data_IF_932929054379
#
_entry.id   IF_932929054379
#
_cell.length_a   1.000
_cell.length_b   1.000
_cell.length_c   1.000
_cell.angle_alpha   90.00
_cell.angle_beta   90.00
_cell.angle_gamma   90.00
#
_symmetry.space_group_name_H-M   'P 1'
#
loop_
_entity.id
_entity.type
_entity.pdbx_description
1 polymer ?
#
# COMPACT_ATOMS: atom_id res chain seq x y z
N UNK A 1 -36.41 0.52 7.23
CA UNK A 1 -35.95 1.32 6.99
C UNK A 1 -35.43 1.73 5.88
N UNK A 2 -35.29 2.61 4.98
CA UNK A 2 -34.73 2.97 3.97
C UNK A 2 -33.65 4.29 4.43
N UNK A 3 -32.30 4.29 4.17
CA UNK A 3 -31.53 5.08 4.09
C UNK A 3 -30.60 5.26 3.37
N UNK A 4 -31.12 6.51 2.58
CA UNK A 4 -30.78 7.10 1.01
C UNK A 4 -29.38 7.58 1.33
N UNK A 5 -27.98 7.44 0.87
CA UNK A 5 -26.74 7.79 0.91
C UNK A 5 -25.81 8.05 -0.45
N UNK A 6 -25.50 9.36 -0.39
CA UNK A 6 -25.21 9.87 -1.63
C UNK A 6 -22.99 10.14 -1.09
N UNK A 7 -22.47 10.37 -2.19
CA UNK A 7 -21.36 10.82 -2.02
C UNK A 7 -20.45 12.43 -2.33
N UNK A 8 -20.24 12.77 -1.71
CA UNK A 8 -19.41 14.05 -1.81
C UNK A 8 -17.81 13.40 -1.21
N UNK A 9 -17.19 14.85 -2.73
CA UNK A 9 -15.54 14.75 -1.95
C UNK A 9 -14.95 14.87 -3.40
N UNK A 10 -13.87 14.06 -3.40
CA UNK A 10 -12.61 14.41 -4.95
C UNK A 10 -12.22 12.93 -4.98
N UNK A 11 -12.51 11.99 -4.20
CA UNK A 11 -12.07 10.22 -4.75
C UNK A 11 -13.64 10.11 -5.38
N UNK A 12 -13.32 9.19 -6.29
CA UNK A 12 -14.06 8.97 -7.81
C UNK A 12 -14.20 7.37 -7.26
N UNK A 13 -15.63 7.51 -7.70
CA UNK A 13 -16.26 6.16 -7.48
C UNK A 13 -16.20 5.26 -8.35
N UNK A 14 -15.67 4.11 -8.36
CA UNK A 14 -15.02 2.74 -9.33
C UNK A 14 -13.63 3.12 -9.70
N UNK A 15 -12.94 4.26 -9.40
CA UNK A 15 -11.73 4.52 -9.59
C UNK A 15 -10.80 4.40 -8.43
N UNK A 16 -11.15 4.87 -7.29
CA UNK A 16 -10.72 5.57 -5.69
C UNK A 16 -10.67 4.19 -4.84
N UNK A 17 -12.42 3.86 -5.14
CA UNK A 17 -13.05 2.94 -4.28
C UNK A 17 -14.22 2.55 -5.09
N UNK A 18 -14.22 1.38 -4.61
CA UNK A 18 -15.86 0.52 -5.46
C UNK A 18 -17.12 1.08 -5.05
N UNK A 19 -17.72 0.79 -6.37
CA UNK A 19 -19.77 1.17 -6.07
C UNK A 19 -19.88 1.36 -4.77
N UNK A 20 -20.66 2.08 -4.43
CA UNK A 20 -21.52 2.19 -3.18
C UNK A 20 -22.99 2.03 -3.57
N UNK A 21 -24.15 1.85 -2.78
CA UNK A 21 -25.69 1.38 -3.06
C UNK A 21 -26.03 2.99 -2.77
N UNK A 22 -26.76 3.11 -3.42
CA UNK A 22 -27.65 4.55 -3.30
C UNK A 22 -28.52 4.64 -1.63
N UNK A 23 -28.79 3.35 -1.19
CA UNK A 23 -29.62 3.02 -0.24
C UNK A 23 -29.39 1.94 0.56
N UNK A 24 -28.97 2.30 1.84
CA UNK A 24 -29.49 0.91 2.88
C UNK A 24 -30.96 0.50 3.26
N UNK A 25 -31.04 -0.66 3.54
CA UNK A 25 -32.07 -1.06 4.45
C UNK A 25 -32.00 -2.38 5.52
N UNK A 26 -32.70 -1.32 6.58
CA UNK A 26 -33.35 -2.12 7.84
C UNK A 26 -34.31 -2.94 7.59
N UNK A 27 -34.46 -4.50 7.81
CA UNK A 27 -35.26 -5.02 7.94
C UNK A 27 -36.13 -4.34 9.67
N UNK A 28 -37.35 -5.23 9.94
CA UNK A 28 -37.87 -5.00 11.19
C UNK A 28 -37.12 -5.44 12.32
N UNK A 29 -37.00 -4.79 12.87
CA UNK A 29 -36.18 -5.14 14.44
C UNK A 29 -34.58 -4.98 14.39
N UNK A 30 -34.02 -5.00 13.22
CA UNK A 30 -32.54 -3.89 12.71
C UNK A 30 -32.53 -3.12 12.96
N UNK A 31 -31.26 -2.83 14.27
CA UNK A 31 -30.95 -1.21 14.14
C UNK A 31 -29.38 -0.95 13.92
N UNK A 32 -28.73 -1.91 13.16
CA UNK A 32 -27.86 -1.32 12.21
C UNK A 32 -27.45 -2.19 11.16
N UNK A 33 -26.87 -1.74 10.28
CA UNK A 33 -26.74 -2.93 9.41
C UNK A 33 -25.05 -2.26 8.34
N UNK A 34 -24.70 -2.83 7.77
CA UNK A 34 -22.62 -2.95 7.33
C UNK A 34 -22.91 -2.60 5.95
N UNK A 35 -22.17 -1.37 5.56
CA UNK A 35 -21.72 -1.00 4.45
C UNK A 35 -20.35 -1.56 4.37
N UNK A 36 -20.17 -2.50 2.79
CA UNK A 36 -18.82 -2.66 2.62
C UNK A 36 -18.07 -2.67 1.39
N UNK A 37 -16.98 -1.67 1.50
CA UNK A 37 -16.65 -1.05 -0.01
C UNK A 37 -15.14 -1.31 0.17
N UNK A 38 -14.53 -1.51 -0.51
CA UNK A 38 -13.18 -1.55 -1.33
C UNK A 38 -12.13 -0.26 -1.32
N UNK A 39 -10.95 -0.29 -1.53
CA UNK A 39 -10.38 0.83 -1.62
C UNK A 39 -9.37 0.02 -2.85
N UNK A 40 -9.31 0.89 -3.94
CA UNK A 40 -8.25 0.58 -5.21
C UNK A 40 -6.84 1.03 -5.00
N UNK A 41 -5.78 -0.04 -5.65
CA UNK A 41 -5.01 0.63 -5.68
C UNK A 41 -4.69 1.00 -7.13
N UNK A 42 -4.72 1.40 -8.22
CA UNK A 42 -4.62 2.15 -9.57
C UNK A 42 -3.51 2.12 -10.06
N UNK A 43 -2.01 1.85 -9.02
CA UNK A 43 -0.26 2.39 -9.37
C UNK A 43 -0.23 3.67 -9.77
N UNK A 44 -0.76 4.71 -9.45
CA UNK A 44 -0.99 6.09 -10.12
C UNK A 44 -0.57 6.95 -8.75
N UNK A 45 0.54 7.95 -8.65
CA UNK A 45 0.57 8.53 -7.50
C UNK A 45 -0.16 9.86 -7.90
N UNK A 46 -1.23 9.66 -6.84
CA UNK A 46 -1.82 11.03 -6.68
C UNK A 46 -1.90 11.75 -5.36
N UNK A 47 -2.61 12.32 -4.79
CA UNK A 47 -2.90 13.59 -3.19
C UNK A 47 -3.38 12.57 -2.74
N UNK A 48 -3.84 12.76 -1.65
CA UNK A 48 -5.01 12.77 -0.25
C UNK A 48 -5.89 13.01 -0.53
N UNK A 49 -6.60 11.76 -1.23
CA UNK A 49 -8.44 11.77 -1.64
C UNK A 49 -9.32 11.61 -0.61
N UNK A 50 -10.28 12.36 -0.22
CA UNK A 50 -11.30 12.65 0.43
C UNK A 50 -12.75 11.96 -0.04
N UNK A 51 -13.25 10.95 0.73
CA UNK A 51 -14.33 10.94 0.77
C UNK A 51 -15.59 10.76 1.79
N UNK A 52 -16.59 11.15 1.18
CA UNK A 52 -17.43 11.64 2.41
C UNK A 52 -18.94 10.81 1.66
N UNK A 53 -18.88 9.80 2.64
CA UNK A 53 -19.72 9.48 2.63
C UNK A 53 -21.37 10.18 3.15
N UNK A 54 -22.15 10.60 2.54
CA UNK A 54 -23.39 11.37 3.54
C UNK A 54 -25.04 10.54 3.22
N UNK A 55 -24.80 9.98 4.91
CA UNK A 55 -26.37 9.77 4.82
C UNK A 55 -27.37 10.74 5.11
N UNK A 56 -28.09 10.71 4.49
CA UNK A 56 -29.34 11.63 4.19
C UNK A 56 -30.37 11.70 5.61
N UNK A 57 -31.43 12.59 5.16
CA UNK A 57 -32.12 13.26 6.39
C UNK A 57 -33.15 11.75 6.07
N UNK A 58 -33.39 11.32 7.34
CA UNK A 58 -34.70 10.13 7.27
C UNK A 58 -36.15 10.41 8.37
N UNK A 59 -36.76 10.55 7.90
CA UNK A 59 -38.06 11.02 8.90
C UNK A 59 -38.95 9.35 9.12
N UNK A 60 -38.95 9.14 10.45
CA UNK A 60 -39.82 8.10 11.01
C UNK A 60 -41.04 8.59 11.72
N UNK A 61 -41.96 7.91 12.26
CA UNK A 61 -43.35 8.16 13.03
C UNK A 61 -42.46 8.10 14.33
N UNK A 62 -41.20 7.26 14.69
CA UNK A 62 -40.75 7.51 15.72
C UNK A 62 -39.62 8.82 16.47
N UNK A 63 -38.72 8.78 15.46
CA UNK A 63 -37.40 9.79 15.16
C UNK A 63 -37.03 10.13 13.84
N UNK A 64 -36.09 11.73 13.68
CA UNK A 64 -36.17 12.07 12.75
C UNK A 64 -34.52 11.69 13.12
N UNK A 65 -34.27 11.22 11.45
CA UNK A 65 -32.44 11.35 11.84
C UNK A 65 -32.02 12.27 10.72
N UNK A 66 -31.31 13.28 11.64
CA UNK A 66 -30.73 14.23 11.37
C UNK A 66 -29.20 13.38 9.75
N UNK A 67 -29.41 14.69 8.65
CA UNK A 67 -28.06 14.11 8.03
C UNK A 67 -26.92 14.22 8.64
N UNK A 68 -25.85 12.84 8.24
CA UNK A 68 -25.11 12.74 8.94
C UNK A 68 -24.29 12.30 7.82
N UNK A 69 -22.55 12.82 7.90
CA UNK A 69 -21.19 12.98 7.48
C UNK A 69 -20.54 11.90 7.93
N UNK A 70 -20.06 10.95 7.15
CA UNK A 70 -18.45 10.03 7.38
C UNK A 70 -17.68 10.34 6.71
N UNK A 71 -16.28 11.26 6.89
CA UNK A 71 -15.65 11.30 6.26
C UNK A 71 -14.54 10.53 6.39
N UNK A 72 -14.00 10.11 5.25
CA UNK A 72 -12.46 8.91 4.91
C UNK A 72 -11.42 9.86 4.28
N UNK A 73 -10.32 9.16 4.21
CA UNK A 73 -8.97 10.05 3.92
C UNK A 73 -8.69 8.93 3.16
N UNK A 74 -8.21 8.75 1.76
CA UNK A 74 -7.92 7.70 0.93
C UNK A 74 -6.73 8.77 0.81
N UNK A 75 -5.65 6.93 1.09
CA UNK A 75 -4.08 8.15 0.62
C UNK A 75 -3.33 6.73 -0.37
N UNK A 76 -2.75 7.09 -1.05
CA UNK A 76 -2.02 6.09 -1.70
C UNK A 76 -0.76 5.32 -1.83
N UNK A 77 -0.46 4.19 -1.76
CA UNK A 77 0.15 3.32 -1.26
C UNK A 77 1.23 3.67 -2.24
N UNK A 78 2.19 3.79 -1.16
CA UNK A 78 3.35 4.19 -1.81
C UNK A 78 4.45 3.12 -2.70
N UNK A 79 4.79 3.47 -3.34
CA UNK A 79 5.69 2.48 -4.01
C UNK A 79 6.88 1.96 -3.10
N UNK A 80 7.12 0.40 -3.17
CA UNK A 80 8.56 0.02 -3.08
C UNK A 80 9.32 -0.18 -3.75
N UNK A 81 10.52 0.78 -3.97
CA UNK A 81 11.67 1.02 -4.20
C UNK A 81 12.98 1.49 -3.65
N UNK A 82 14.35 0.36 -4.43
CA UNK A 82 15.38 0.47 -3.66
C UNK A 82 16.22 -0.14 -4.47
N UNK A 83 17.61 0.32 -4.23
CA UNK A 83 18.73 0.00 -5.60
C UNK A 83 19.98 -0.33 -5.15
N UNK A 84 20.65 -0.84 -5.47
CA UNK A 84 22.27 -1.88 -5.11
C UNK A 84 22.98 -0.41 -5.77
N UNK A 85 23.46 -0.18 -4.43
CA UNK A 85 24.97 0.79 -4.73
C UNK A 85 26.18 -0.57 -4.52
N UNK A 86 27.33 -0.16 -5.60
CA UNK A 86 28.38 -0.36 -5.39
C UNK A 86 29.42 0.49 -4.57
N UNK A 87 29.94 0.00 -3.35
CA UNK A 87 30.81 0.91 -3.08
C UNK A 87 31.94 1.29 -3.57
N UNK A 88 32.57 -0.10 -4.28
CA UNK A 88 33.72 0.17 -5.13
C UNK A 88 33.56 0.69 -6.17
N UNK A 89 34.49 1.11 -6.76
CA UNK A 89 34.61 2.19 -8.65
C UNK A 89 34.01 1.15 -9.34
N UNK A 90 34.38 -0.31 -9.18
CA UNK A 90 33.96 -1.54 -10.79
C UNK A 90 33.27 -2.60 -10.07
N UNK A 91 32.00 -3.07 -10.67
CA UNK A 91 32.00 -4.55 -10.46
C UNK A 91 32.58 -5.87 -10.80
N UNK A 92 33.67 -5.71 -11.21
CA UNK A 92 34.86 -5.96 -11.23
C UNK A 92 36.00 -6.27 -10.45
N UNK A 93 36.29 -7.50 -9.96
CA UNK A 93 37.54 -7.54 -8.82
C UNK A 93 38.94 -7.80 -9.65
N UNK A 94 40.45 -7.97 -9.31
CA UNK A 94 41.30 -8.36 -10.56
C UNK A 94 42.10 -9.82 -10.27
N UNK A 95 41.56 -10.31 -8.99
CA UNK A 95 42.12 -12.00 -8.58
C UNK A 95 40.83 -12.41 -8.08
N UNK A 96 40.50 -13.93 -8.32
CA UNK A 96 39.71 -14.78 -7.65
C UNK A 96 39.81 -14.56 -6.23
N UNK A 97 38.79 -14.49 -5.03
CA UNK A 97 38.84 -14.20 -4.15
C UNK A 97 38.91 -12.89 -3.44
N UNK A 98 38.91 -12.35 -3.98
CA UNK A 98 38.60 -10.60 -3.41
C UNK A 98 37.56 -10.99 -3.01
N UNK A 99 37.37 -9.18 -2.37
CA UNK A 99 35.73 -9.14 -1.94
C UNK A 99 35.49 -7.87 -2.03
N UNK A 100 34.63 -7.81 -2.57
CA UNK A 100 33.76 -6.03 -2.68
C UNK A 100 32.17 -6.21 -2.24
N UNK A 101 31.61 -5.16 -1.63
CA UNK A 101 31.03 -4.53 -0.48
C UNK A 101 29.67 -3.90 -1.29
N UNK A 102 28.89 -5.01 -1.33
CA UNK A 102 26.89 -4.54 -1.61
C UNK A 102 26.61 -3.76 -0.80
N UNK A 103 26.08 -2.79 -1.33
CA UNK A 103 25.45 -1.96 0.22
C UNK A 103 23.80 -1.66 -1.15
N UNK A 104 22.61 -1.94 -0.21
CA UNK A 104 21.12 -1.29 -0.89
C UNK A 104 20.69 -0.18 0.00
N UNK A 105 20.27 0.76 -0.87
CA UNK A 105 19.97 2.12 -0.61
C UNK A 105 17.95 2.24 -0.51
N UNK A 106 17.11 1.93 0.38
CA UNK A 106 15.65 1.84 0.11
C UNK A 106 15.49 3.84 -0.35
N UNK A 107 14.77 3.80 -1.58
CA UNK A 107 14.36 5.06 -1.64
C UNK A 107 13.04 5.41 -1.54
N UNK A 108 12.17 4.46 -1.63
CA UNK A 108 10.65 4.43 -1.21
C UNK A 108 10.20 3.08 -0.42
N UNK A 109 9.56 3.41 0.33
CA UNK A 109 8.78 1.84 1.31
C UNK A 109 7.74 2.23 1.92
N UNK A 110 6.66 1.67 2.39
CA UNK A 110 5.58 2.03 3.37
C UNK A 110 5.92 1.42 4.76
N UNK A 111 5.64 1.80 5.41
CA UNK A 111 5.79 1.65 6.82
C UNK A 111 7.26 0.82 7.21
N UNK A 112 7.28 -0.20 8.08
CA UNK A 112 8.10 -1.69 8.27
C UNK A 112 8.64 -2.38 6.79
N UNK A 113 9.53 -2.59 6.91
CA UNK A 113 10.20 -3.52 5.61
C UNK A 113 10.99 -4.57 6.08
N UNK A 114 10.82 -5.65 5.03
CA UNK A 114 11.85 -6.78 5.77
C UNK A 114 12.57 -7.12 4.15
N UNK A 115 13.99 -7.08 4.12
CA UNK A 115 14.66 -7.62 3.39
C UNK A 115 16.18 -8.37 3.67
N UNK A 116 16.66 -9.45 2.72
CA UNK A 116 17.42 -10.60 2.28
C UNK A 116 18.21 -10.59 0.81
N UNK A 117 18.75 -10.77 1.43
CA UNK A 117 20.14 -11.47 0.17
C UNK A 117 19.96 -12.74 -0.14
N UNK A 118 19.39 -13.71 -1.92
CA UNK A 118 18.97 -14.56 -1.62
C UNK A 118 20.04 -15.57 -1.33
N UNK A 119 19.96 -16.52 -0.26
CA UNK A 119 20.67 -17.65 0.05
C UNK A 119 21.23 -17.54 1.44
N UNK A 120 20.84 -16.42 1.94
CA UNK A 120 21.35 -15.80 3.46
C UNK A 120 20.24 -15.42 4.23
N UNK A 121 20.32 -16.09 5.62
CA UNK A 121 19.45 -16.05 6.24
C UNK A 121 19.30 -14.50 7.72
N UNK A 122 20.20 -13.51 6.86
CA UNK A 122 20.42 -12.30 7.58
C UNK A 122 20.03 -11.49 7.33
N UNK A 123 19.08 -10.76 7.62
CA UNK A 123 18.38 -9.38 7.19
C UNK A 123 19.75 -7.97 7.38
N UNK A 124 20.44 -7.57 6.66
CA UNK A 124 21.07 -6.84 6.37
C UNK A 124 21.24 -6.11 5.04
N UNK A 125 21.19 -5.14 4.90
CA UNK A 125 21.42 -4.17 3.41
C UNK A 125 23.12 -4.47 3.08
N UNK A 126 23.56 -4.18 3.78
CA UNK A 126 25.24 -4.20 3.63
C UNK A 126 25.60 -5.94 3.58
N UNK A 127 26.51 -6.22 2.18
CA UNK A 127 27.39 -7.48 2.29
C UNK A 127 28.27 -8.14 1.55
N UNK A 128 29.26 -8.06 2.62
CA UNK A 128 30.91 -8.50 1.63
C UNK A 128 30.42 -9.75 0.82
N UNK A 129 30.68 -9.91 -0.10
CA UNK A 129 30.94 -11.07 -1.37
C UNK A 129 32.20 -11.55 -1.56
N UNK A 130 32.84 -12.54 -1.33
CA UNK A 130 34.08 -13.10 -1.79
C UNK A 130 33.56 -12.88 -3.65
N UNK A 131 34.33 -12.87 -4.57
CA UNK A 131 34.19 -13.24 -6.34
C UNK A 131 35.29 -14.51 -6.54
N UNK A 132 34.58 -15.14 -7.01
CA UNK A 132 35.83 -16.35 -7.56
C UNK A 132 35.52 -16.60 -8.71
N UNK A 133 33.94 -15.97 -9.34
CA UNK A 133 33.74 -16.33 -10.83
C UNK A 133 32.17 -15.43 -10.82
N UNK A 134 32.43 -14.88 -12.66
CA UNK A 134 31.03 -14.49 -12.53
C UNK A 134 29.75 -14.77 -11.83
N UNK A 135 28.76 -14.09 -10.81
CA UNK A 135 28.15 -14.03 -9.75
C UNK A 135 27.44 -13.14 -9.75
N UNK A 136 25.88 -13.24 -9.83
CA UNK A 136 24.50 -12.39 -9.93
C UNK A 136 24.10 -12.61 -8.19
N UNK A 137 24.11 -11.49 -7.89
CA UNK A 137 23.38 -11.42 -6.24
C UNK A 137 22.22 -10.94 -6.50
N UNK A 138 21.21 -11.87 -6.15
CA UNK A 138 19.99 -11.08 -5.55
C UNK A 138 19.54 -10.99 -4.15
N UNK A 139 18.92 -9.22 -3.68
CA UNK A 139 18.42 -8.96 -3.06
C UNK A 139 16.86 -8.79 -2.84
N UNK A 140 16.26 -9.09 -2.12
CA UNK A 140 14.51 -9.38 -1.90
C UNK A 140 14.81 -8.39 -0.73
N UNK A 141 13.47 -7.36 -0.85
CA UNK A 141 12.58 -6.76 -0.18
C UNK A 141 11.11 -6.81 -0.41
N UNK A 142 10.51 -6.73 0.92
CA UNK A 142 8.94 -6.42 1.21
C UNK A 142 8.68 -5.55 2.65
N UNK A 143 7.67 -4.53 1.72
CA UNK A 143 7.03 -4.03 2.52
C UNK A 143 5.99 -4.27 3.81
N UNK A 144 5.50 -3.29 4.28
CA UNK A 144 4.27 -3.76 5.62
C UNK A 144 3.15 -3.95 4.83
N UNK A 145 2.65 -3.38 3.45
CA UNK A 145 1.34 -3.35 2.61
C UNK A 145 1.37 -4.83 1.80
N UNK A 146 3.01 -5.24 1.46
CA UNK A 146 3.02 -7.18 0.41
C UNK A 146 3.28 -6.41 -0.46
N UNK A 147 4.01 -5.67 -0.82
CA UNK A 147 4.77 -5.11 -2.03
C UNK A 147 5.56 -5.95 -2.15
N UNK A 148 6.61 -6.54 -3.03
CA UNK A 148 7.73 -7.15 -2.97
C UNK A 148 8.80 -6.33 -4.26
N UNK A 149 10.09 -6.20 -4.14
CA UNK A 149 11.01 -5.69 -5.11
C UNK A 149 12.13 -6.86 -4.44
N UNK A 150 12.56 -7.30 -6.36
CA UNK A 150 13.89 -8.18 -6.25
C UNK A 150 14.70 -7.02 -7.35
N UNK A 151 15.92 -7.13 -6.35
CA UNK A 151 17.04 -6.11 -7.70
C UNK A 151 18.16 -7.01 -7.75
N UNK A 152 19.19 -7.17 -9.09
CA UNK A 152 19.69 -8.10 -9.39
C UNK A 152 21.09 -7.33 -9.93
#
# INVERSE_FOLDING_TARGET
MKIPIDTEGNAIEGQDFSTLPDTLYLLPGQTADTLTFWIYDDNIAEGIDTLIIVQDYVFTDCYDYPVNRMTYYLRDKDTLDASIVLMSSSDSVSCPGDSIELSVVMNSYEGDYYAYWSGDSVISLNRFVEVLSDTTYTFIVFDECGDTLELT
#
